data_IF_502019999414
#
_entry.id   IF_502019999414
#
_cell.length_a   1.000
_cell.length_b   1.000
_cell.length_c   1.000
_cell.angle_alpha   90.00
_cell.angle_beta   90.00
_cell.angle_gamma   90.00
#
_symmetry.space_group_name_H-M   'P 1'
#
loop_
_entity.id
_entity.type
_entity.pdbx_description
1 polymer ?
#
# COMPACT_ATOMS: atom_id res chain seq x y z
N UNK A 1 -17.49 24.91 -44.73
CA UNK A 1 -18.72 24.91 -43.12
C UNK A 1 -18.68 23.85 -42.88
N UNK A 2 -18.86 23.50 -41.55
CA UNK A 2 -18.70 21.66 -41.21
C UNK A 2 -20.25 21.57 -40.79
N UNK A 3 -20.18 20.29 -41.06
CA UNK A 3 -22.18 19.69 -40.78
C UNK A 3 -22.66 19.67 -39.60
N UNK A 4 -23.75 20.25 -38.84
CA UNK A 4 -24.21 20.30 -37.34
C UNK A 4 -23.27 18.78 -36.98
N UNK A 5 -22.83 18.58 -35.80
CA UNK A 5 -22.87 17.22 -35.18
C UNK A 5 -23.40 17.23 -34.17
N UNK A 6 -24.21 16.21 -34.58
CA UNK A 6 -25.63 15.84 -33.05
C UNK A 6 -25.09 14.66 -31.91
N UNK A 7 -23.81 14.74 -31.77
CA UNK A 7 -22.98 13.85 -30.56
C UNK A 7 -23.03 15.19 -29.60
N UNK A 8 -23.56 14.93 -28.28
CA UNK A 8 -23.42 15.89 -27.27
C UNK A 8 -22.51 14.60 -25.95
N UNK A 9 -21.17 14.84 -25.73
CA UNK A 9 -20.44 14.15 -24.79
C UNK A 9 -19.50 14.73 -24.26
N UNK A 10 -19.02 14.51 -23.07
CA UNK A 10 -18.15 14.76 -22.24
C UNK A 10 -17.77 13.52 -21.15
N UNK A 11 -16.46 13.12 -21.95
CA UNK A 11 -15.68 12.31 -21.01
C UNK A 11 -15.37 12.83 -19.08
N UNK A 12 -15.78 11.69 -18.65
CA UNK A 12 -14.61 11.71 -17.70
C UNK A 12 -13.62 11.33 -17.70
N UNK A 13 -12.64 12.41 -17.85
CA UNK A 13 -11.14 12.06 -18.00
C UNK A 13 -10.28 12.01 -16.80
N UNK A 14 -9.67 11.44 -16.81
CA UNK A 14 -8.15 11.77 -15.58
C UNK A 14 -7.23 11.75 -16.30
N UNK A 15 -6.23 13.06 -15.20
CA UNK A 15 -5.11 13.42 -15.46
C UNK A 15 -4.01 12.62 -14.72
N UNK A 16 -3.16 12.56 -15.61
CA UNK A 16 -1.82 11.42 -15.37
C UNK A 16 -1.14 12.76 -14.60
N UNK A 17 -0.74 12.33 -13.46
CA UNK A 17 0.09 12.85 -12.80
C UNK A 17 1.90 13.23 -13.68
N UNK A 18 2.15 14.54 -13.94
CA UNK A 18 3.72 14.74 -14.46
C UNK A 18 4.44 14.32 -13.34
N UNK A 19 5.61 13.75 -13.48
CA UNK A 19 6.92 13.65 -13.59
C UNK A 19 7.86 15.12 -13.27
N UNK A 20 6.85 15.66 -13.16
CA UNK A 20 7.90 17.90 -13.30
C UNK A 20 7.97 17.79 -14.59
N UNK A 21 9.78 18.20 -14.48
CA UNK A 21 10.38 19.16 -15.38
C UNK A 21 10.63 18.09 -16.48
N UNK A 22 10.68 17.10 -16.83
CA UNK A 22 11.35 15.98 -17.71
C UNK A 22 10.68 16.05 -19.44
N UNK A 23 11.76 15.75 -20.20
CA UNK A 23 11.12 16.28 -21.21
C UNK A 23 10.23 15.83 -21.99
N UNK A 24 8.92 16.24 -22.41
CA UNK A 24 7.63 16.11 -22.44
C UNK A 24 7.08 14.88 -24.02
N UNK A 25 7.94 14.79 -24.64
CA UNK A 25 8.30 13.77 -25.60
C UNK A 25 9.33 12.99 -26.32
N UNK A 26 9.07 11.94 -25.82
CA UNK A 26 10.24 10.35 -26.04
C UNK A 26 10.76 10.80 -27.67
N UNK A 27 11.82 11.33 -27.62
CA UNK A 27 12.84 11.35 -28.97
C UNK A 27 12.16 9.97 -29.87
N UNK A 28 11.77 8.66 -29.49
CA UNK A 28 11.50 7.52 -29.82
C UNK A 28 9.98 7.55 -30.34
N UNK A 29 9.62 8.65 -30.16
CA UNK A 29 8.48 8.58 -30.69
C UNK A 29 7.62 8.60 -32.15
N UNK A 30 7.47 7.38 -32.29
CA UNK A 30 7.80 7.24 -33.90
C UNK A 30 6.22 6.88 -34.69
N UNK A 31 5.15 7.34 -34.12
CA UNK A 31 4.06 7.92 -34.34
C UNK A 31 2.78 8.71 -34.14
N UNK A 32 1.96 9.15 -34.91
CA UNK A 32 1.91 11.30 -34.36
C UNK A 32 0.76 10.46 -33.68
N UNK A 33 -0.04 9.40 -33.02
CA UNK A 33 -1.45 9.62 -32.08
C UNK A 33 -0.63 8.65 -31.15
N UNK A 34 0.71 8.44 -31.32
CA UNK A 34 1.55 7.25 -29.90
C UNK A 34 2.45 7.76 -29.43
N UNK A 35 2.29 8.94 -28.91
CA UNK A 35 3.23 9.82 -27.84
C UNK A 35 3.81 8.76 -26.89
N UNK A 36 5.36 8.63 -26.16
CA UNK A 36 5.99 7.83 -24.82
C UNK A 36 5.82 8.73 -24.36
N UNK A 37 5.08 8.56 -22.85
CA UNK A 37 5.47 9.20 -21.81
C UNK A 37 6.12 7.97 -20.64
N UNK A 38 6.54 8.56 -19.78
CA UNK A 38 7.17 8.50 -18.17
C UNK A 38 6.09 8.22 -17.27
N UNK A 39 5.72 7.21 -16.53
CA UNK A 39 4.69 7.07 -15.45
C UNK A 39 5.22 5.98 -14.47
N UNK A 40 5.02 6.47 -13.05
CA UNK A 40 5.08 6.02 -11.90
C UNK A 40 4.34 4.61 -11.92
N UNK A 41 4.56 4.04 -11.09
CA UNK A 41 3.81 2.21 -11.11
C UNK A 41 3.81 2.61 -9.69
N UNK A 42 2.52 2.18 -9.15
CA UNK A 42 2.26 1.65 -7.69
C UNK A 42 2.12 0.00 -7.95
N UNK A 43 2.85 -0.30 -7.18
CA UNK A 43 2.74 -1.78 -6.94
C UNK A 43 1.73 -2.71 -6.17
N UNK A 44 1.29 -3.20 -6.90
CA UNK A 44 -0.21 -4.02 -6.36
C UNK A 44 0.48 -4.66 -5.20
N UNK A 45 -0.61 -5.48 -4.26
CA UNK A 45 -0.79 -6.10 -2.99
C UNK A 45 0.65 -6.17 -1.84
N UNK A 46 1.32 -5.09 -2.18
CA UNK A 46 2.58 -4.67 -1.14
C UNK A 46 2.56 -3.10 -0.48
N UNK A 47 2.91 -2.79 0.34
CA UNK A 47 3.16 -1.56 1.01
C UNK A 47 3.89 -1.19 1.77
N UNK A 48 5.42 -0.75 0.97
CA UNK A 48 6.18 -0.48 2.14
C UNK A 48 6.61 0.51 2.71
N UNK A 49 7.50 0.12 4.31
CA UNK A 49 7.61 1.39 4.77
C UNK A 49 8.03 2.90 3.93
N UNK A 50 7.52 3.99 4.31
CA UNK A 50 7.61 4.86 3.57
C UNK A 50 8.72 5.99 3.54
N UNK A 51 9.19 6.75 2.79
CA UNK A 51 10.22 7.30 2.92
C UNK A 51 10.00 8.84 3.25
N UNK A 52 8.91 9.06 3.51
CA UNK A 52 8.08 10.90 3.56
C UNK A 52 8.34 11.46 4.33
N UNK A 53 9.38 10.94 5.19
CA UNK A 53 10.25 11.74 5.63
C UNK A 53 11.36 12.93 5.30
N UNK A 54 11.83 12.24 4.18
CA UNK A 54 12.78 12.68 3.46
C UNK A 54 14.14 12.67 3.76
N UNK A 55 14.63 12.88 5.35
CA UNK A 55 15.84 13.07 5.89
C UNK A 55 15.91 12.55 7.11
N UNK A 56 16.87 12.31 8.20
CA UNK A 56 16.67 11.79 9.37
C UNK A 56 16.30 12.76 10.27
N UNK A 57 16.29 14.08 9.76
CA UNK A 57 15.36 15.03 10.56
C UNK A 57 14.05 15.39 11.20
N UNK A 58 13.41 15.14 9.44
CA UNK A 58 11.77 14.42 9.32
C UNK A 58 11.62 13.93 10.02
N UNK A 59 12.35 12.60 10.01
CA UNK A 59 12.45 11.57 10.65
C UNK A 59 12.07 11.49 12.23
N UNK A 60 12.84 11.94 12.62
CA UNK A 60 13.08 12.31 14.12
C UNK A 60 11.59 13.29 14.41
N UNK A 61 11.46 13.99 13.76
CA UNK A 61 10.53 14.96 13.86
C UNK A 61 8.82 14.03 13.77
N UNK A 62 9.11 13.05 13.21
CA UNK A 62 7.64 11.93 13.52
C UNK A 62 7.79 11.27 14.76
N UNK A 63 9.35 11.09 15.11
CA UNK A 63 8.86 10.61 16.17
C UNK A 63 8.54 11.18 17.87
N UNK A 64 8.70 12.79 17.46
CA UNK A 64 8.51 13.72 18.81
C UNK A 64 6.60 13.46 18.57
N UNK A 65 5.95 13.44 17.37
CA UNK A 65 4.71 13.90 17.08
C UNK A 65 4.15 12.08 17.32
N UNK A 66 4.45 10.99 17.73
CA UNK A 66 4.18 10.10 17.91
C UNK A 66 4.35 9.75 18.80
N UNK A 67 5.34 10.21 19.78
CA UNK A 67 5.75 10.67 21.37
C UNK A 67 4.68 11.49 21.90
N UNK A 68 4.08 12.52 21.76
CA UNK A 68 3.29 12.68 21.85
C UNK A 68 1.37 12.43 21.14
N UNK A 69 1.57 11.69 20.45
CA UNK A 69 0.65 10.78 20.41
C UNK A 69 0.20 9.97 21.35
N UNK A 70 0.91 9.33 21.80
CA UNK A 70 1.12 7.89 23.11
C UNK A 70 0.88 9.13 24.07
N UNK A 71 0.93 9.96 24.17
CA UNK A 71 1.03 10.61 25.58
C UNK A 71 -0.79 11.32 25.28
N UNK A 72 -1.45 11.91 24.31
CA UNK A 72 -2.42 11.82 24.00
C UNK A 72 -3.80 10.60 23.99
N UNK A 73 -2.90 9.30 23.68
CA UNK A 73 -3.88 8.24 23.74
C UNK A 73 -3.93 8.16 25.28
N UNK A 74 -3.07 7.91 25.92
CA UNK A 74 -2.77 8.06 27.47
C UNK A 74 -3.63 8.90 28.43
N UNK A 75 -4.15 9.79 27.92
CA UNK A 75 -4.32 11.15 28.44
C UNK A 75 -6.54 11.08 27.93
N UNK A 76 -6.89 9.73 26.84
CA UNK A 76 -7.88 9.43 26.50
C UNK A 76 -8.36 10.97 25.75
N UNK A 77 -7.81 11.04 25.46
CA UNK A 77 -8.00 12.44 24.05
C UNK A 77 -7.79 12.44 22.73
N UNK A 78 -7.00 11.55 22.48
CA UNK A 78 -7.19 10.47 20.73
C UNK A 78 -8.47 10.17 20.74
N UNK A 79 -9.14 10.40 19.61
CA UNK A 79 -10.17 9.65 19.14
C UNK A 79 -10.14 8.49 18.83
N UNK A 80 -9.62 7.40 19.65
CA UNK A 80 -9.57 5.91 19.31
C UNK A 80 -9.90 4.92 20.00
N UNK A 81 -10.17 3.81 19.97
CA UNK A 81 -10.54 2.98 20.70
C UNK A 81 -9.39 2.55 21.50
N UNK A 82 -9.78 1.53 23.03
CA UNK A 82 -8.85 1.15 23.62
C UNK A 82 -8.09 -0.01 23.06
N UNK A 83 -8.84 -0.61 22.49
CA UNK A 83 -8.40 -2.15 21.89
C UNK A 83 -7.22 -1.54 21.02
N UNK A 84 -7.18 -0.75 19.71
CA UNK A 84 -6.26 -0.34 18.92
C UNK A 84 -5.67 0.57 20.36
N UNK A 85 -5.70 1.65 20.72
CA UNK A 85 -4.44 2.29 21.99
C UNK A 85 -4.09 1.10 22.22
N UNK A 86 -4.38 -0.25 22.79
CA UNK A 86 -3.71 -1.35 23.36
C UNK A 86 -2.41 -1.59 22.23
N UNK A 87 -2.66 -2.31 21.49
CA UNK A 87 -2.02 -2.61 20.57
C UNK A 87 -1.01 -1.57 20.34
N UNK A 88 -1.08 -0.26 19.52
CA UNK A 88 -0.27 0.90 19.13
C UNK A 88 0.44 1.38 20.06
N UNK A 89 0.32 1.68 21.41
CA UNK A 89 0.78 2.31 22.62
C UNK A 89 2.61 1.68 22.36
N UNK A 90 2.08 0.30 22.63
CA UNK A 90 4.01 0.04 22.44
C UNK A 90 4.99 0.53 21.54
N UNK A 91 4.68 0.31 20.08
CA UNK A 91 5.25 0.76 19.32
C UNK A 91 5.40 2.41 18.95
N UNK A 92 4.72 3.63 19.25
CA UNK A 92 4.87 4.45 19.78
C UNK A 92 5.61 5.31 21.10
N UNK A 93 5.98 4.50 21.89
CA UNK A 93 6.08 5.12 23.22
C UNK A 93 7.68 4.53 22.94
N UNK A 94 8.13 3.93 21.81
CA UNK A 94 9.35 3.88 21.43
C UNK A 94 10.07 4.85 21.30
N UNK A 95 9.33 5.85 20.93
CA UNK A 95 9.85 7.42 20.45
C UNK A 95 10.87 7.16 18.95
N UNK A 96 10.54 6.11 18.04
CA UNK A 96 11.28 5.82 16.92
C UNK A 96 10.71 5.14 16.25
N UNK A 97 9.67 5.29 15.89
CA UNK A 97 8.81 4.70 14.63
C UNK A 97 8.91 5.39 13.50
N UNK A 98 8.93 6.63 13.73
CA UNK A 98 9.70 7.96 12.40
C UNK A 98 10.76 7.31 11.73
N UNK A 99 12.16 6.99 12.77
CA UNK A 99 12.87 6.72 12.53
C UNK A 99 13.29 5.42 11.53
N UNK A 100 12.50 4.34 12.29
CA UNK A 100 12.44 2.64 11.60
C UNK A 100 12.00 3.03 10.64
N UNK A 101 10.36 3.19 10.33
CA UNK A 101 9.70 3.43 9.09
C UNK A 101 10.71 4.39 8.04
N UNK A 102 11.39 4.61 8.28
CA UNK A 102 12.57 6.17 7.18
C UNK A 102 13.32 5.11 6.89
N UNK A 103 13.84 4.59 8.17
CA UNK A 103 15.15 3.55 7.76
C UNK A 103 15.04 2.10 6.64
N UNK A 104 14.15 1.73 7.28
CA UNK A 104 13.34 0.38 6.50
C UNK A 104 12.98 0.75 4.95
N UNK A 105 12.16 1.83 5.27
CA UNK A 105 11.49 2.22 3.72
C UNK A 105 12.87 2.72 2.63
N UNK A 106 13.95 3.10 2.99
CA UNK A 106 15.49 3.12 2.59
C UNK A 106 15.68 1.49 1.93
N UNK A 107 15.79 0.99 3.13
CA UNK A 107 16.46 -0.15 3.00
C UNK A 107 15.32 -1.08 1.81
N UNK A 108 13.95 -1.34 1.84
CA UNK A 108 13.03 -1.98 0.73
C UNK A 108 13.51 -1.24 -0.41
N UNK A 109 13.73 0.08 -0.61
CA UNK A 109 13.75 0.74 -1.96
C UNK A 109 15.62 0.47 -2.04
N UNK A 110 16.01 -0.32 -1.51
CA UNK A 110 17.41 -0.01 -1.93
C UNK A 110 17.68 -1.56 -2.35
N UNK A 111 16.73 -2.46 -1.61
CA UNK A 111 16.65 -4.10 -1.96
C UNK A 111 15.76 -4.16 -3.83
N UNK A 112 14.62 -3.20 -3.77
CA UNK A 112 14.15 -3.79 -4.89
C UNK A 112 14.72 -3.10 -6.04
N UNK A 113 15.63 -1.87 -6.01
CA UNK A 113 16.22 -1.41 -6.96
C UNK A 113 17.46 -2.21 -7.49
N UNK A 114 18.07 -2.89 -6.38
CA UNK A 114 19.25 -4.44 -6.47
C UNK A 114 18.31 -5.14 -7.28
N UNK A 115 17.31 -6.05 -6.76
CA UNK A 115 17.09 -7.02 -7.41
C UNK A 115 15.98 -6.79 -8.70
N UNK A 116 15.50 -5.97 -8.70
CA UNK A 116 15.06 -5.50 -10.27
C UNK A 116 16.17 -5.50 -11.10
N UNK A 117 17.22 -4.59 -10.82
CA UNK A 117 18.54 -5.21 -11.58
C UNK A 117 19.12 -6.46 -12.02
N UNK A 118 18.99 -6.99 -10.86
CA UNK A 118 19.51 -8.69 -10.94
C UNK A 118 18.50 -9.61 -11.80
N UNK A 119 17.26 -9.34 -11.60
CA UNK A 119 16.65 -10.04 -12.36
C UNK A 119 16.40 -9.80 -13.81
N UNK A 120 16.54 -8.18 -14.30
CA UNK A 120 16.27 -7.70 -16.00
C UNK A 120 17.68 -8.22 -16.86
N UNK A 121 18.61 -8.04 -15.61
CA UNK A 121 20.30 -8.55 -15.87
C UNK A 121 20.17 -9.80 -16.55
N UNK A 122 20.94 -9.91 -17.89
CA UNK A 122 20.77 -11.22 -18.58
C UNK A 122 22.56 -11.58 -19.31
N UNK A 123 23.02 -12.89 -18.61
CA UNK A 123 24.22 -13.28 -18.77
C UNK A 123 24.65 -13.32 -20.36
N UNK A 124 25.94 -13.06 -20.65
CA UNK A 124 26.79 -12.72 -21.76
C UNK A 124 26.20 -11.71 -22.89
N UNK A 125 26.73 -10.51 -22.21
CA UNK A 125 26.34 -9.55 -22.96
C UNK A 125 25.21 -9.14 -23.96
N UNK A 126 23.94 -9.43 -23.60
CA UNK A 126 22.36 -9.04 -23.93
C UNK A 126 22.15 -8.42 -23.57
N UNK A 127 21.24 -7.47 -24.07
CA UNK A 127 20.59 -6.66 -23.58
C UNK A 127 19.54 -6.87 -22.48
N UNK A 128 19.19 -6.31 -21.34
CA UNK A 128 17.85 -6.97 -20.08
C UNK A 128 17.22 -6.86 -20.39
N UNK A 129 16.47 -7.85 -19.62
CA UNK A 129 15.12 -8.14 -20.23
C UNK A 129 14.24 -7.00 -19.87
N UNK A 130 13.05 -6.63 -20.94
CA UNK A 130 12.06 -6.29 -20.95
C UNK A 130 11.14 -6.30 -19.55
N UNK A 131 10.74 -5.03 -19.24
CA UNK A 131 9.62 -5.46 -17.88
C UNK A 131 8.02 -5.95 -18.90
N UNK A 132 7.32 -6.98 -17.79
CA UNK A 132 6.41 -7.53 -17.92
C UNK A 132 5.28 -6.54 -16.65
N UNK A 133 4.26 -6.23 -17.35
CA UNK A 133 3.33 -5.14 -16.69
C UNK A 133 2.00 -5.84 -17.22
N UNK A 134 1.20 -6.26 -15.49
CA UNK A 134 -0.15 -6.85 -15.04
C UNK A 134 -0.72 -5.61 -14.74
N UNK A 135 -1.65 -4.87 -15.22
CA UNK A 135 -2.56 -3.75 -14.47
C UNK A 135 -3.80 -4.80 -13.91
N UNK A 136 -3.91 -4.27 -12.69
CA UNK A 136 -5.40 -4.06 -12.04
C UNK A 136 -7.09 -4.02 -13.15
N UNK A 137 -7.31 -4.61 -12.62
CA UNK A 137 -8.99 -3.86 -12.66
C UNK A 137 -9.49 -2.79 -13.62
N UNK A 138 -9.14 -2.00 -12.25
CA UNK A 138 -8.91 -0.40 -12.65
C UNK A 138 -7.41 -0.39 -12.21
N UNK A 139 -7.26 -0.10 -13.68
CA UNK A 139 -5.62 0.46 -13.69
C UNK A 139 -5.02 1.37 -13.32
N UNK A 140 -5.55 2.57 -12.46
CA UNK A 140 -5.32 3.65 -12.22
C UNK A 140 -5.74 3.98 -10.91
N UNK A 141 -4.75 4.13 -9.41
CA UNK A 141 -5.30 4.29 -8.65
C UNK A 141 -5.89 6.21 -8.16
N UNK A 142 -6.51 6.55 -7.39
CA UNK A 142 -7.23 8.13 -7.14
C UNK A 142 -6.32 9.21 -7.39
N UNK A 143 -4.82 8.97 -7.43
CA UNK A 143 -3.79 9.86 -7.39
C UNK A 143 -3.16 9.63 -8.96
N UNK A 144 -3.98 8.99 -9.67
CA UNK A 144 -3.25 8.39 -11.16
C UNK A 144 -1.58 7.54 -11.53
N UNK A 145 -1.80 6.78 -10.58
CA UNK A 145 -0.40 6.57 -10.72
C UNK A 145 -1.14 4.97 -11.34
N UNK A 146 -0.38 3.94 -11.95
CA UNK A 146 -0.78 2.69 -12.86
C UNK A 146 -0.81 1.78 -11.30
N UNK A 147 -1.90 1.02 -11.54
CA UNK A 147 -2.01 -0.19 -10.18
C UNK A 147 -1.18 -1.43 -11.41
N UNK A 148 -0.09 -2.21 -10.75
CA UNK A 148 0.14 -3.12 -11.84
C UNK A 148 0.95 -4.19 -10.62
N UNK A 149 0.90 -5.61 -11.47
CA UNK A 149 2.15 -6.72 -11.18
C UNK A 149 3.28 -6.68 -12.11
N UNK A 150 4.96 -6.38 -11.59
CA UNK A 150 5.85 -5.89 -12.65
C UNK A 150 6.52 -7.46 -12.35
N UNK A 151 7.16 -7.81 -13.05
CA UNK A 151 8.15 -8.94 -13.56
C UNK A 151 8.98 -8.87 -14.38
N UNK A 152 10.32 -9.87 -15.01
CA UNK A 152 11.26 -10.09 -15.90
C UNK A 152 10.11 -10.28 -17.38
N UNK A 153 10.13 -10.11 -18.60
CA UNK A 153 9.72 -10.72 -19.59
C UNK A 153 10.29 -11.40 -19.82
N UNK A 154 9.66 -12.41 -19.64
CA UNK A 154 10.93 -13.98 -19.74
C UNK A 154 10.07 -14.40 -21.59
N UNK A 155 10.59 -15.02 -22.57
CA UNK A 155 10.33 -16.03 -23.52
C UNK A 155 9.66 -16.92 -23.23
N UNK A 156 8.77 -17.42 -24.24
CA UNK A 156 8.32 -18.21 -23.99
C UNK A 156 9.08 -19.90 -23.68
N UNK A 157 10.16 -20.26 -24.22
CA UNK A 157 11.13 -20.76 -24.10
C UNK A 157 11.79 -20.62 -22.13
N UNK A 158 12.53 -19.56 -22.25
CA UNK A 158 12.46 -19.20 -20.81
C UNK A 158 11.27 -20.29 -19.44
N UNK A 159 10.15 -19.32 -20.33
CA UNK A 159 8.94 -19.52 -19.34
C UNK A 159 8.58 -21.21 -19.04
N UNK A 160 8.99 -21.60 -20.14
CA UNK A 160 8.79 -23.22 -20.43
C UNK A 160 9.44 -24.14 -19.27
N UNK A 161 10.99 -23.39 -19.04
CA UNK A 161 11.68 -24.40 -17.88
C UNK A 161 11.55 -23.48 -16.74
N UNK A 162 10.80 -22.67 -16.56
CA UNK A 162 10.59 -22.11 -15.22
C UNK A 162 8.99 -22.43 -14.43
N UNK A 163 9.13 -22.74 -12.89
CA UNK A 163 7.72 -22.88 -12.12
C UNK A 163 7.21 -21.37 -11.82
N UNK A 164 5.85 -21.36 -11.60
CA UNK A 164 4.75 -20.48 -11.21
C UNK A 164 5.93 -19.36 -10.17
N UNK A 165 6.72 -20.09 -9.12
CA UNK A 165 7.22 -19.32 -8.07
C UNK A 165 8.60 -18.78 -8.75
N UNK A 166 9.16 -19.17 -9.90
CA UNK A 166 10.33 -18.81 -10.52
C UNK A 166 10.07 -17.56 -11.36
N UNK A 167 8.57 -17.23 -11.49
CA UNK A 167 8.07 -16.10 -12.27
C UNK A 167 7.76 -15.43 -11.48
N UNK A 168 8.02 -15.48 -10.24
CA UNK A 168 7.96 -14.25 -9.31
C UNK A 168 7.55 -12.86 -9.66
N UNK A 169 6.64 -12.17 -9.51
CA UNK A 169 6.67 -10.41 -9.55
C UNK A 169 7.82 -9.83 -8.70
N UNK A 170 8.32 -8.68 -8.65
CA UNK A 170 8.79 -7.78 -8.02
C UNK A 170 8.02 -7.67 -6.75
N UNK A 171 7.41 -7.56 -6.61
CA UNK A 171 5.74 -7.54 -5.78
C UNK A 171 6.14 -8.52 -4.96
N UNK A 172 5.90 -9.57 -5.35
CA UNK A 172 6.38 -11.09 -4.66
C UNK A 172 7.51 -10.84 -3.61
N UNK A 173 8.51 -10.67 -4.64
CA UNK A 173 9.59 -10.73 -3.99
C UNK A 173 10.17 -9.49 -2.71
N UNK A 174 8.92 -8.65 -2.83
CA UNK A 174 9.34 -7.65 -1.48
C UNK A 174 8.64 -8.09 -0.03
N UNK A 175 7.57 -8.96 -1.03
CA UNK A 175 7.06 -9.42 0.62
C UNK A 175 7.65 -10.70 1.31
N UNK A 176 8.07 -11.73 -0.03
CA UNK A 176 8.97 -12.54 0.42
C UNK A 176 10.46 -12.41 1.65
N UNK A 177 11.34 -11.44 1.07
CA UNK A 177 11.95 -10.74 1.71
C UNK A 177 12.02 -9.86 2.62
N UNK A 178 10.83 -10.09 3.35
CA UNK A 178 10.05 -9.59 4.44
C UNK A 178 10.38 -7.44 4.43
N UNK A 179 10.20 -7.10 3.12
CA UNK A 179 10.30 -5.32 2.92
C UNK A 179 9.19 -4.98 2.95
N UNK A 180 7.64 -5.82 2.89
CA UNK A 180 6.56 -5.65 2.62
C UNK A 180 5.53 -6.34 3.55
N UNK A 181 4.97 -6.06 4.13
CA UNK A 181 3.37 -7.46 4.85
C UNK A 181 2.26 -7.35 3.48
N UNK A 182 1.62 -7.89 3.78
CA UNK A 182 0.69 -8.37 2.24
C UNK A 182 -0.25 -6.83 2.52
N UNK A 183 -0.74 -6.34 1.16
CA UNK A 183 -1.38 -5.11 1.20
C UNK A 183 -2.29 -5.17 0.32
N UNK A 184 -3.47 -6.45 0.31
CA UNK A 184 -4.19 -6.77 -0.65
C UNK A 184 -5.56 -6.11 -0.53
N UNK A 185 -5.90 -5.28 -1.85
CA UNK A 185 -7.27 -3.87 -1.72
C UNK A 185 -8.10 -4.60 -2.87
N UNK A 186 -9.04 -4.98 -2.33
CA UNK A 186 -10.41 -5.02 -3.18
C UNK A 186 -10.55 -4.37 -3.80
N UNK A 187 -11.19 -4.28 -5.21
CA UNK A 187 -11.04 -5.80 -6.21
C UNK A 187 -10.22 -6.38 -6.45
N UNK A 188 -9.04 -5.62 -6.46
CA UNK A 188 -7.72 -6.19 -7.05
C UNK A 188 -6.89 -7.69 -6.13
N UNK A 189 -7.71 -8.81 -5.71
CA UNK A 189 -7.08 -9.59 -5.20
C UNK A 189 -6.26 -10.77 -6.17
N UNK A 190 -4.90 -10.53 -5.95
CA UNK A 190 -4.16 -11.72 -6.41
C UNK A 190 -4.87 -13.38 -6.71
N UNK A 191 -4.58 -13.77 -7.98
CA UNK A 191 -5.51 -15.33 -8.52
C UNK A 191 -5.36 -15.99 -7.34
N UNK A 192 -6.33 -17.20 -7.41
CA UNK A 192 -6.36 -18.48 -7.30
C UNK A 192 -4.92 -19.30 -6.86
N UNK A 193 -3.85 -19.18 -8.09
CA UNK A 193 -2.77 -20.19 -8.14
C UNK A 193 -1.65 -18.78 -7.24
N UNK A 194 -2.32 -18.05 -7.52
CA UNK A 194 -1.25 -16.81 -7.34
C UNK A 194 -1.27 -16.17 -5.39
N UNK A 195 -2.44 -16.33 -4.64
CA UNK A 195 -3.03 -16.00 -3.75
C UNK A 195 -2.38 -16.87 -2.45
N UNK A 196 -2.09 -18.01 -2.81
CA UNK A 196 -1.67 -19.12 -1.59
C UNK A 196 -0.17 -19.06 -1.79
N UNK A 197 0.79 -18.74 -2.71
CA UNK A 197 1.99 -18.55 -3.05
C UNK A 197 2.59 -17.07 -2.25
N UNK A 198 1.42 -15.80 -2.58
CA UNK A 198 2.07 -14.66 -1.54
C UNK A 198 1.90 -14.87 -0.10
N UNK A 199 0.66 -15.45 0.35
CA UNK A 199 0.57 -16.16 1.82
C UNK A 199 1.66 -16.69 2.49
N UNK A 200 2.22 -17.62 1.27
CA UNK A 200 3.00 -18.62 2.21
C UNK A 200 4.75 -17.76 1.94
N UNK A 201 4.75 -16.59 1.11
CA UNK A 201 5.79 -15.76 1.67
C UNK A 201 5.78 -15.03 2.57
N UNK A 202 4.54 -14.62 2.74
CA UNK A 202 4.43 -13.60 4.29
C UNK A 202 4.65 -13.92 5.17
N UNK A 203 3.56 -15.66 5.33
CA UNK A 203 3.97 -16.12 6.30
C UNK A 203 5.19 -16.53 7.05
N UNK A 204 5.76 -17.02 6.06
CA UNK A 204 7.47 -17.39 5.92
C UNK A 204 8.29 -16.18 6.49
N UNK A 205 8.15 -14.83 5.64
CA UNK A 205 9.30 -13.65 5.88
C UNK A 205 8.73 -12.85 7.40
N UNK A 206 7.36 -13.53 8.04
CA UNK A 206 7.46 -12.86 9.41
C UNK A 206 7.78 -14.10 10.36
N UNK A 207 7.50 -15.52 10.31
CA UNK A 207 8.04 -16.36 11.10
C UNK A 207 10.03 -15.91 11.42
N UNK A 208 10.28 -16.10 9.98
CA UNK A 208 11.82 -16.26 10.10
C UNK A 208 12.67 -14.56 10.10
N UNK A 209 11.70 -13.92 10.62
CA UNK A 209 11.86 -12.41 11.00
C UNK A 209 12.98 -11.84 9.88
N UNK A 210 12.35 -11.74 8.74
CA UNK A 210 12.90 -10.85 7.79
C UNK A 210 12.38 -9.35 7.38
N UNK A 211 13.39 -8.69 7.24
CA UNK A 211 13.21 -7.21 6.73
C UNK A 211 12.47 -6.20 7.99
N UNK A 212 11.22 -6.42 7.58
CA UNK A 212 10.49 -5.25 8.76
C UNK A 212 10.11 -6.13 9.76
N UNK A 213 10.26 -7.36 9.53
CA UNK A 213 9.91 -8.34 11.02
C UNK A 213 11.09 -8.63 11.83
N UNK A 214 12.33 -8.01 11.53
CA UNK A 214 13.34 -8.31 12.27
C UNK A 214 12.92 -7.52 13.80
N UNK A 215 12.59 -6.06 13.36
CA UNK A 215 12.36 -4.94 14.72
C UNK A 215 10.55 -5.09 15.23
N UNK A 216 10.52 -5.64 15.88
CA UNK A 216 8.22 -6.53 16.94
C UNK A 216 8.12 -4.78 17.08
N UNK A 217 8.46 -3.53 16.89
CA UNK A 217 7.99 -2.61 17.25
C UNK A 217 7.69 -1.84 15.87
N UNK A 218 7.89 -2.18 14.75
CA UNK A 218 7.40 -1.87 13.32
C UNK A 218 6.24 -1.53 13.33
N UNK A 219 5.66 -0.29 13.04
CA UNK A 219 4.27 -0.17 12.51
C UNK A 219 4.11 -0.28 10.98
N UNK A 220 3.34 -1.31 10.67
CA UNK A 220 3.57 -1.80 9.05
C UNK A 220 2.83 -0.22 8.42
N UNK A 221 3.29 0.31 6.91
CA UNK A 221 3.16 1.10 6.26
C UNK A 221 1.52 1.73 6.78
N UNK A 222 0.71 1.10 6.63
CA UNK A 222 -0.56 1.32 6.80
C UNK A 222 -0.99 2.09 8.26
N UNK A 223 -0.61 0.70 9.46
CA UNK A 223 -0.74 1.49 10.85
C UNK A 223 -0.14 2.71 10.81
N UNK A 224 1.53 2.69 10.55
CA UNK A 224 2.21 3.99 10.36
C UNK A 224 1.35 5.44 10.09
N UNK A 225 0.97 5.18 8.65
CA UNK A 225 0.19 6.04 8.13
C UNK A 225 -1.87 6.52 8.75
N UNK A 226 -1.97 5.77 9.44
CA UNK A 226 -2.72 6.01 10.20
C UNK A 226 -2.70 6.67 11.45
N UNK A 227 -1.76 6.32 12.09
CA UNK A 227 -0.71 7.09 13.08
C UNK A 227 -1.08 8.23 12.72
N UNK A 228 0.12 8.60 11.72
CA UNK A 228 0.36 10.57 11.49
C UNK A 228 -0.66 10.78 11.07
N UNK A 229 -1.74 10.36 11.17
CA UNK A 229 -3.72 11.16 10.50
C UNK A 229 -4.12 11.09 11.89
N UNK A 230 -4.14 10.28 13.00
CA UNK A 230 -4.52 10.40 13.96
C UNK A 230 -4.08 11.49 14.53
N UNK A 231 -2.79 11.65 14.72
CA UNK A 231 -2.01 12.35 15.21
C UNK A 231 -2.47 14.05 14.80
N UNK A 232 -2.39 14.43 13.65
CA UNK A 232 -3.09 15.52 13.03
C UNK A 232 -4.43 15.74 13.26
N UNK A 233 -4.88 14.76 13.50
CA UNK A 233 -6.92 15.15 13.71
C UNK A 233 -6.55 15.96 15.70
N UNK A 234 -5.56 14.71 16.23
CA UNK A 234 -5.87 14.99 17.65
C UNK A 234 -4.98 16.41 17.90
N UNK A 235 -4.14 16.43 17.32
CA UNK A 235 -3.47 17.95 17.36
C UNK A 235 -4.62 18.88 17.18
N UNK A 236 -5.51 18.95 16.17
CA UNK A 236 -6.49 19.87 16.18
C UNK A 236 -7.42 20.13 17.19
N UNK A 237 -7.77 18.82 17.72
CA UNK A 237 -8.86 18.76 18.59
C UNK A 237 -8.16 19.36 19.64
N UNK A 238 -7.12 19.25 20.29
CA UNK A 238 -6.12 19.85 21.46
C UNK A 238 -6.12 21.62 21.35
N UNK A 239 -6.09 22.01 20.04
CA UNK A 239 -6.08 23.17 19.85
C UNK A 239 -7.04 23.77 19.36
N UNK A 240 -8.33 22.92 19.95
CA UNK A 240 -9.40 23.15 20.35
C UNK A 240 -9.63 24.66 18.59
N UNK A 241 -9.80 24.09 17.54
CA UNK A 241 -8.98 24.24 16.20
C UNK A 241 -11.03 24.75 15.70
N UNK A 242 -11.54 25.81 15.52
CA UNK A 242 -12.64 26.22 15.27
C UNK A 242 -13.62 25.66 13.81
N UNK A 243 -12.35 25.14 12.82
CA UNK A 243 -12.69 24.37 11.66
C UNK A 243 -13.04 23.20 11.87
N UNK A 244 -12.77 22.42 12.48
CA UNK A 244 -12.56 20.88 13.66
C UNK A 244 -14.25 20.84 13.39
N UNK A 245 -14.73 19.55 12.44
CA UNK A 245 -16.09 19.21 12.64
C UNK A 245 -16.11 17.67 13.80
N UNK A 246 -16.93 17.19 14.14
CA UNK A 246 -17.30 16.41 14.86
C UNK A 246 -17.00 14.93 13.90
N UNK A 247 -17.57 15.14 12.49
CA UNK A 247 -16.97 13.93 11.36
C UNK A 247 -15.74 14.18 11.47
N UNK A 248 -14.63 14.82 11.34
CA UNK A 248 -13.11 14.99 11.00
C UNK A 248 -12.36 13.88 12.12
N UNK A 249 -12.96 14.29 13.34
CA UNK A 249 -12.73 12.78 14.57
C UNK A 249 -11.75 11.70 14.26
N UNK A 250 -12.72 11.15 13.00
CA UNK A 250 -12.62 9.95 12.40
C UNK A 250 -12.38 10.00 11.21
N UNK A 251 -11.86 11.16 10.34
CA UNK A 251 -11.29 11.00 8.84
C UNK A 251 -9.73 10.06 8.92
N UNK A 252 -9.26 10.03 9.97
CA UNK A 252 -7.86 9.01 9.97
C UNK A 252 -8.33 7.20 10.09
N UNK A 253 -9.72 7.20 9.81
CA UNK A 253 -10.20 5.64 9.55
C UNK A 253 -10.67 5.60 8.23
N UNK A 254 -9.57 4.74 7.36
CA UNK A 254 -9.52 5.11 6.14
C UNK A 254 -10.13 3.94 5.59
N UNK A 255 -10.20 2.57 5.58
CA UNK A 255 -10.33 0.97 5.45
C UNK A 255 -11.16 0.33 6.07
N UNK A 256 -11.79 -0.72 6.03
CA UNK A 256 -12.12 -1.94 6.40
C UNK A 256 -11.10 -2.71 6.51
N UNK A 257 -10.76 -4.05 7.38
CA UNK A 257 -9.88 -5.08 7.07
C UNK A 257 -10.98 -6.50 6.96
N UNK A 258 -10.99 -7.27 5.77
CA UNK A 258 -11.65 -8.67 6.32
C UNK A 258 -10.36 -9.82 6.68
N UNK A 259 -10.37 -10.61 7.48
CA UNK A 259 -9.75 -11.92 8.27
C UNK A 259 -9.96 -12.93 6.72
N UNK A 260 -9.52 -12.50 5.48
CA UNK A 260 -9.32 -13.67 4.59
C UNK A 260 -9.82 -15.30 4.81
N UNK A 261 -9.27 -15.38 6.06
CA UNK A 261 -9.75 -17.28 6.45
C UNK A 261 -10.83 -17.27 7.18
N UNK A 262 -11.55 -16.33 7.45
CA UNK A 262 -12.65 -16.81 8.36
C UNK A 262 -13.96 -15.67 7.47
N UNK A 263 -13.93 -14.77 6.35
CA UNK A 263 -14.40 -13.76 5.50
C UNK A 263 -15.23 -12.80 7.20
N UNK A 264 -14.46 -12.45 8.00
CA UNK A 264 -15.29 -11.40 8.87
C UNK A 264 -14.78 -10.40 8.76
N UNK A 265 -15.42 -9.09 8.41
CA UNK A 265 -15.32 -7.89 8.20
C UNK A 265 -14.99 -7.12 9.15
N UNK A 266 -14.09 -6.41 9.31
CA UNK A 266 -13.94 -5.75 10.99
C UNK A 266 -13.61 -4.01 10.31
N UNK A 267 -14.07 -3.35 11.46
CA UNK A 267 -14.34 -2.17 11.27
C UNK A 267 -12.85 -1.06 11.06
N UNK A 268 -13.09 -0.34 11.13
CA UNK A 268 -11.51 0.67 10.58
C UNK A 268 -10.59 0.79 11.68
N UNK A 269 -10.77 0.48 12.77
CA UNK A 269 -10.54 0.14 13.91
C UNK A 269 -9.54 -1.25 14.76
N UNK A 270 -10.36 -2.22 13.80
CA UNK A 270 -10.54 -3.49 14.48
C UNK A 270 -9.22 -4.25 13.30
N UNK A 271 -8.30 -3.51 13.00
CA UNK A 271 -8.10 -4.28 11.64
C UNK A 271 -6.28 -4.82 12.43
N UNK A 272 -6.46 -4.35 13.73
CA UNK A 272 -5.42 -5.18 14.74
C UNK A 272 -5.46 -6.38 15.07
N UNK A 273 -6.75 -7.08 14.59
CA UNK A 273 -6.91 -8.19 15.41
C UNK A 273 -7.16 -9.38 14.17
N UNK A 274 -6.46 -9.27 13.51
CA UNK A 274 -6.48 -9.76 11.81
C UNK A 274 -4.84 -10.12 11.80
N UNK A 275 -4.58 -11.30 11.74
CA UNK A 275 -2.76 -11.27 11.46
C UNK A 275 -2.69 -10.61 10.35
N UNK A 276 -1.53 -10.14 10.59
CA UNK A 276 -0.80 -8.97 9.04
C UNK A 276 -1.26 -9.66 7.64
N UNK A 277 -0.82 -11.17 7.49
CA UNK A 277 -0.90 -12.32 6.63
C UNK A 277 -1.82 -12.32 5.83
N UNK A 278 -2.98 -12.00 6.95
CA UNK A 278 -4.35 -12.34 6.54
C UNK A 278 -5.54 -11.13 5.85
N UNK A 279 -4.83 -9.81 6.36
CA UNK A 279 -5.68 -8.88 5.77
C UNK A 279 -5.82 -8.69 4.48
N UNK A 280 -6.96 -8.72 4.18
CA UNK A 280 -7.82 -7.95 2.85
C UNK A 280 -8.45 -6.50 3.11
N UNK A 281 -7.93 -5.44 2.66
CA UNK A 281 -8.52 -4.20 2.75
C UNK A 281 -9.63 -3.90 1.89
N UNK A 282 -10.59 -3.02 2.25
CA UNK A 282 -11.71 -2.58 1.28
C UNK A 282 -11.56 -1.01 1.65
N UNK A 283 -11.55 -0.04 0.71
CA UNK A 283 -12.37 1.42 0.78
C UNK A 283 -13.56 1.25 1.30
N UNK A 284 -14.50 1.97 2.28
CA UNK A 284 -15.60 2.64 2.54
C UNK A 284 -16.68 2.52 1.35
N UNK A 285 -16.39 2.70 0.29
CA UNK A 285 -17.80 2.56 -0.59
C UNK A 285 -17.33 1.70 -1.45
N UNK A 286 -16.86 0.43 -1.02
CA UNK A 286 -16.50 -1.02 -1.95
C UNK A 286 -17.20 -2.04 -0.94
N UNK A 287 -17.63 -1.25 0.25
CA UNK A 287 -18.00 -2.50 1.38
C UNK A 287 -19.16 -3.04 0.65
N UNK A 288 -20.31 -2.38 0.51
CA UNK A 288 -21.34 -2.88 -0.40
C UNK A 288 -21.23 -4.53 -0.72
N UNK A 289 -20.20 -3.79 -1.88
CA UNK A 289 -19.94 -4.83 -3.25
C UNK A 289 -19.21 -5.92 -2.47
N UNK A 290 -18.39 -5.80 -1.86
CA UNK A 290 -16.90 -6.85 -1.19
C UNK A 290 -18.50 -7.68 -0.60
N UNK A 291 -19.01 -6.85 0.27
CA UNK A 291 -19.74 -8.01 1.01
C UNK A 291 -20.65 -8.82 0.39
N UNK A 292 -21.07 -8.57 -1.01
CA UNK A 292 -22.33 -9.57 -1.42
C UNK A 292 -20.90 -10.01 -1.95
N UNK A 293 -19.85 -9.71 -2.84
CA UNK A 293 -19.06 -10.59 -3.90
C UNK A 293 -18.18 -11.86 -3.13
N UNK A 294 -17.95 -11.47 -1.99
CA UNK A 294 -16.89 -11.99 -0.97
C UNK A 294 -17.46 -12.98 -0.36
N UNK A 295 -18.87 -12.75 0.30
CA UNK A 295 -19.93 -13.63 1.42
C UNK A 295 -19.70 -13.21 2.53
N UNK A 296 -18.95 -11.69 2.71
CA UNK A 296 -18.29 -11.34 4.20
C UNK A 296 -19.85 -11.56 4.97
N UNK A 297 -19.20 -11.76 6.40
CA UNK A 297 -19.82 -11.57 7.64
C UNK A 297 -19.30 -10.55 8.91
N UNK A 298 -19.86 -9.40 8.81
CA UNK A 298 -19.79 -8.78 9.74
C UNK A 298 -19.26 -8.88 11.04
N UNK A 299 -18.24 -8.92 11.45
CA UNK A 299 -17.98 -8.90 13.16
C UNK A 299 -18.77 -7.96 13.98
N UNK A 300 -19.02 -8.77 15.44
CA UNK A 300 -20.09 -8.67 16.53
C UNK A 300 -19.87 -6.75 16.60
N UNK A 301 -18.13 -6.59 17.09
CA UNK A 301 -18.11 -4.91 16.83
C UNK A 301 -18.57 -4.31 16.15
N UNK A 302 -18.65 -4.44 14.67
CA UNK A 302 -18.39 -3.63 13.53
C UNK A 302 -20.66 -3.56 13.39
N UNK A 303 -21.04 -4.37 13.95
CA UNK A 303 -22.77 -4.43 13.89
C UNK A 303 -23.17 -3.85 15.17
N UNK A 304 -22.31 -3.71 16.54
CA UNK A 304 -22.33 -2.73 17.70
C UNK A 304 -22.85 -4.33 19.18
N UNK A 305 -22.85 -5.20 18.30
CA UNK A 305 -22.27 -5.91 19.45
C UNK A 305 -20.97 -6.54 19.89
N UNK A 306 -21.01 -6.44 21.31
CA UNK A 306 -20.73 -6.73 21.79
C UNK A 306 -20.06 -8.54 22.36
#
# INVERSE_FOLDING_TARGET
MIDPVQVLWSPAGVTLTSLGSQPWVDPHTSDGDTPKIRMPVRMLSVDTPEVTAEDDEGAAKVDEDFAQLAEWIRKGVAPISHGLADFVLPKLETSKAGTLQFRQGKAASAFSRKNMKARLDRPGNKPDRNLFIRVADTPFAPDNRLLAYLAPNYSPAELAGLTREQRATFNLDLVAAGWSPTFILYPTVPGELDLPILLSAAEKAMTEQLGIWEEPATLLAYEYRAMEKLHGVTAKKVAKDPDLKPADLFSWRERYCVDMRTRVLHGPEDWFRVDPVYRLWIWPQDVPEAVARLNLTPSARLVGAD
#
